data_IF_272028081064
#
_entry.id   IF_272028081064
#
_cell.length_a   1.000
_cell.length_b   1.000
_cell.length_c   1.000
_cell.angle_alpha   90.00
_cell.angle_beta   90.00
_cell.angle_gamma   90.00
#
_symmetry.space_group_name_H-M   'P 1'
#
loop_
_entity.id
_entity.type
_entity.pdbx_description
1 polymer ?
#
# COMPACT_ATOMS: atom_id res chain seq x y z
N UNK A 1 -14.90 0.84 -5.90
CA UNK A 1 -14.30 2.48 -5.33
C UNK A 1 -14.39 2.50 -4.05
N UNK A 2 -15.09 1.96 -2.98
CA UNK A 2 -14.58 1.91 -1.91
C UNK A 2 -13.34 1.26 -1.04
N UNK A 3 -13.35 0.40 -1.52
CA UNK A 3 -12.00 -0.55 -1.34
C UNK A 3 -10.93 0.29 -1.73
N UNK A 4 -10.66 0.61 -2.91
CA UNK A 4 -9.47 1.52 -3.19
C UNK A 4 -8.99 2.55 -2.28
N UNK A 5 -10.24 3.72 -1.97
CA UNK A 5 -9.89 4.74 -1.03
C UNK A 5 -9.74 3.99 -0.28
N UNK A 6 -10.19 3.23 0.47
CA UNK A 6 -9.72 3.05 2.39
C UNK A 6 -8.13 2.52 2.63
N UNK A 7 -7.73 1.73 1.24
CA UNK A 7 -6.98 1.03 1.66
C UNK A 7 -5.68 2.22 0.91
N UNK A 8 -6.01 3.58 -0.01
CA UNK A 8 -5.41 4.68 -0.28
C UNK A 8 -4.99 5.25 1.33
N UNK A 9 -6.08 5.37 1.84
CA UNK A 9 -6.23 6.32 3.21
C UNK A 9 -5.27 5.75 4.17
N UNK A 10 -5.43 4.26 4.53
CA UNK A 10 -4.40 3.45 5.06
C UNK A 10 -2.83 3.81 4.65
N UNK A 11 -2.95 3.48 3.71
CA UNK A 11 -1.45 3.84 3.27
C UNK A 11 -0.78 5.25 3.39
N UNK A 12 -1.62 6.56 2.88
CA UNK A 12 -1.07 8.09 3.41
C UNK A 12 -1.20 8.05 5.00
N UNK A 13 -1.98 7.46 6.06
CA UNK A 13 -2.03 8.01 7.10
C UNK A 13 -0.53 7.11 7.81
N UNK A 14 -0.23 6.26 6.90
CA UNK A 14 1.14 6.06 7.65
C UNK A 14 2.41 6.42 6.94
N UNK A 15 2.06 7.12 6.23
CA UNK A 15 3.13 7.87 5.57
C UNK A 15 3.30 9.18 6.00
N UNK A 16 2.30 9.73 6.34
CA UNK A 16 2.06 10.58 7.04
C UNK A 16 3.03 10.67 8.86
N UNK A 17 2.71 9.45 8.81
CA UNK A 17 3.21 8.91 10.37
C UNK A 17 4.99 8.86 10.62
N UNK A 18 5.57 9.06 8.93
CA UNK A 18 6.87 8.67 8.51
C UNK A 18 6.97 7.23 8.60
N UNK A 19 6.32 6.33 8.06
CA UNK A 19 6.26 5.23 7.95
C UNK A 19 5.29 4.69 6.69
N UNK A 20 6.83 4.29 5.83
CA UNK A 20 6.33 4.14 4.24
C UNK A 20 6.77 2.44 4.09
N UNK A 21 6.96 2.14 4.73
CA UNK A 21 6.56 0.39 4.95
C UNK A 21 5.72 0.00 5.54
N UNK A 22 5.06 -1.19 4.55
CA UNK A 22 3.72 -1.58 5.45
C UNK A 22 3.44 -3.25 4.64
N UNK A 23 3.50 -3.96 5.36
CA UNK A 23 3.06 -5.46 4.72
C UNK A 23 2.12 -5.86 4.06
N UNK A 24 1.83 -6.23 3.26
CA UNK A 24 -0.11 -6.60 2.86
C UNK A 24 -0.68 -7.55 3.76
N UNK A 25 -0.15 -8.16 4.60
CA UNK A 25 -0.75 -8.31 5.71
C UNK A 25 -1.17 -7.53 6.70
N UNK A 26 -0.45 -6.44 7.08
CA UNK A 26 -0.95 -5.46 8.21
C UNK A 26 -2.09 -4.68 6.76
N UNK A 27 -1.56 -4.45 5.84
CA UNK A 27 -3.15 -4.03 4.79
C UNK A 27 -4.42 -4.50 5.47
N UNK A 28 -4.40 -6.15 5.18
CA UNK A 28 -5.25 -6.90 5.49
C UNK A 28 -6.06 -6.49 6.78
N UNK A 29 -4.79 -6.76 8.11
CA UNK A 29 -5.80 -6.39 9.39
C UNK A 29 -6.19 -5.93 10.13
N UNK A 30 -5.48 -4.18 9.01
CA UNK A 30 -5.62 -2.89 8.94
C UNK A 30 -6.95 -2.39 8.30
N UNK A 31 -7.31 -2.90 7.38
CA UNK A 31 -8.53 -2.60 5.86
C UNK A 31 -9.53 -3.64 6.62
N UNK A 32 -9.82 -4.60 7.10
CA UNK A 32 -10.81 -5.69 7.15
C UNK A 32 -11.06 -6.25 5.98
N UNK A 33 -9.90 -6.21 4.52
CA UNK A 33 -10.47 -6.10 3.05
C UNK A 33 -9.46 -7.55 3.14
N UNK A 34 -10.12 -8.30 2.21
CA UNK A 34 -9.13 -9.91 1.80
C UNK A 34 -8.20 -9.44 1.07
N UNK A 35 -6.87 -10.67 1.24
CA UNK A 35 -5.45 -10.25 0.51
C UNK A 35 -5.73 -9.81 -1.17
N UNK A 36 -6.32 -10.64 -1.59
CA UNK A 36 -6.79 -10.39 -3.05
C UNK A 36 -6.99 -9.22 -3.44
N UNK A 37 -8.36 -8.45 -2.83
CA UNK A 37 -8.75 -7.13 -2.92
C UNK A 37 -7.73 -6.39 -2.85
N UNK A 38 -6.93 -6.38 -1.43
CA UNK A 38 -6.02 -5.65 -1.47
C UNK A 38 -5.05 -5.44 -2.51
N UNK A 39 -4.15 -6.59 -3.24
CA UNK A 39 -3.43 -6.52 -4.20
C UNK A 39 -4.21 -6.10 -5.06
N UNK A 40 -5.26 -6.27 -5.42
CA UNK A 40 -5.90 -5.25 -6.86
C UNK A 40 -6.27 -4.04 -6.19
N UNK A 41 -6.70 -3.57 -5.05
CA UNK A 41 -6.48 -2.23 -4.84
C UNK A 41 -5.26 -1.52 -4.97
N UNK A 42 -4.46 -2.28 -4.31
CA UNK A 42 -2.88 -1.48 -4.90
C UNK A 42 -2.33 -1.43 -6.37
N UNK A 43 -2.75 -2.38 -7.42
CA UNK A 43 -2.55 -2.84 -8.08
C UNK A 43 -3.28 -1.27 -9.30
N UNK A 44 -4.32 -1.24 -8.79
CA UNK A 44 -5.26 0.03 -9.24
C UNK A 44 -4.59 1.18 -8.65
N UNK A 45 -4.02 1.49 -7.71
CA UNK A 45 -3.48 2.59 -7.08
C UNK A 45 -2.18 3.28 -8.11
N UNK A 46 -1.57 1.95 -7.83
CA UNK A 46 -0.11 2.32 -8.30
C UNK A 46 -0.62 2.61 -10.09
N UNK A 47 -1.21 1.91 -11.21
CA UNK A 47 -1.65 2.36 -12.58
C UNK A 47 -2.48 3.88 -12.71
N UNK A 48 -3.30 3.84 -11.77
CA UNK A 48 -3.66 5.58 -11.80
C UNK A 48 -2.70 6.53 -11.36
N UNK A 49 -1.47 5.87 -10.87
CA UNK A 49 -0.43 7.17 -10.19
C UNK A 49 -0.52 7.53 -8.86
N UNK A 50 -1.98 7.10 -8.24
CA UNK A 50 -1.46 7.76 -6.84
C UNK A 50 -0.91 7.29 -5.78
N UNK A 51 -0.73 6.21 -6.08
CA UNK A 51 1.30 5.63 -5.62
C UNK A 51 2.42 5.55 -6.05
N UNK A 52 3.18 5.11 -5.33
CA UNK A 52 4.25 4.38 -6.06
C UNK A 52 4.69 3.02 -5.06
N UNK A 53 4.92 1.90 -5.54
CA UNK A 53 4.87 0.51 -4.84
C UNK A 53 6.82 0.22 -4.85
N UNK A 54 7.47 0.07 -4.13
CA UNK A 54 8.55 -0.40 -4.22
C UNK A 54 8.46 -1.78 -3.14
N UNK A 55 8.92 -2.69 -4.08
CA UNK A 55 8.72 -4.10 -3.50
C UNK A 55 10.43 -4.62 -3.37
N UNK A 56 10.33 -4.77 -1.84
CA UNK A 56 11.63 -5.01 -0.95
C UNK A 56 11.74 -6.92 -0.58
N UNK A 57 12.76 -7.38 -1.35
CA UNK A 57 12.97 -8.42 -1.06
C UNK A 57 14.26 -8.71 -0.50
N UNK A 58 14.35 -8.81 0.75
CA UNK A 58 15.74 -9.36 1.84
C UNK A 58 16.01 -10.57 1.90
N UNK A 59 17.24 -11.28 1.15
CA UNK A 59 17.56 -13.02 1.58
C UNK A 59 16.54 -13.75 1.00
N UNK A 60 15.84 -13.36 -0.39
CA UNK A 60 15.04 -14.02 -0.95
C UNK A 60 13.32 -14.11 -0.30
N UNK A 61 13.31 -13.58 1.11
CA UNK A 61 12.23 -13.26 1.81
C UNK A 61 11.76 -11.80 1.26
N UNK A 62 10.73 -12.11 1.48
CA UNK A 62 9.63 -10.35 0.85
C UNK A 62 9.22 -9.93 2.63
N UNK A 63 9.82 -9.14 3.00
CA UNK A 63 9.94 -8.63 4.26
C UNK A 63 8.42 -7.31 4.21
N UNK A 64 8.37 -6.29 3.12
CA UNK A 64 7.33 -5.15 3.21
C UNK A 64 7.77 -4.81 1.80
N UNK A 65 6.11 -4.36 1.10
CA UNK A 65 6.38 -3.31 0.09
C UNK A 65 6.89 -1.46 1.12
N UNK A 66 7.87 -0.68 0.44
CA UNK A 66 7.25 0.59 0.39
C UNK A 66 6.75 1.61 -0.40
N UNK A 67 5.47 2.32 0.23
CA UNK A 67 4.88 2.75 -0.97
C UNK A 67 5.34 4.69 -0.80
N UNK A 68 4.87 5.18 -1.05
CA UNK A 68 5.35 6.64 -1.54
C UNK A 68 3.76 7.36 -2.54
N UNK A 69 3.51 8.53 -1.75
CA UNK A 69 2.54 9.39 -2.45
C UNK A 69 3.56 10.26 -3.74
N UNK A 70 2.97 10.22 -4.35
CA UNK A 70 3.35 11.44 -5.70
C UNK A 70 3.25 12.75 -4.85
N UNK A 71 4.62 13.42 -4.90
CA UNK A 71 4.72 14.44 -4.76
C UNK A 71 3.60 15.34 -5.32
N UNK A 72 2.48 16.53 -4.38
CA UNK A 72 1.47 17.20 -4.95
C UNK A 72 2.52 18.69 -5.03
N UNK A 73 2.81 18.32 -6.30
CA UNK A 73 3.08 20.14 -7.03
C UNK A 73 1.72 20.78 -6.38
#
# INVERSE_FOLDING_TARGET
>A
MRTTSSILCVIASFIAAGKNQISITELVILSGISRQSVKRAIQTLEQAGQITVTRTTTNGRHEANAYYLPDQD
#
